data_IF_852453186339
#
_entry.id   IF_852453186339
#
_cell.length_a   1.000
_cell.length_b   1.000
_cell.length_c   1.000
_cell.angle_alpha   90.00
_cell.angle_beta   90.00
_cell.angle_gamma   90.00
#
_symmetry.space_group_name_H-M   'P 1'
#
loop_
_entity.id
_entity.type
_entity.pdbx_description
1 polymer ?
#
# COMPACT_ATOMS: atom_id res chain seq x y z
N UNK A 1 21.44 -15.98 -29.16
CA UNK A 1 20.02 -16.10 -28.54
C UNK A 1 20.27 -14.64 -27.76
N UNK A 2 19.41 -13.82 -27.19
CA UNK A 2 19.52 -12.86 -26.70
C UNK A 2 18.43 -12.86 -25.48
N UNK A 3 19.37 -12.73 -24.04
CA UNK A 3 18.92 -12.71 -22.89
C UNK A 3 18.80 -11.42 -22.34
N UNK A 4 17.27 -10.91 -21.80
CA UNK A 4 17.20 -9.73 -21.36
C UNK A 4 16.91 -9.76 -19.80
N UNK A 5 17.46 -8.89 -19.31
CA UNK A 5 17.40 -8.38 -17.63
C UNK A 5 16.88 -7.47 -17.48
N UNK A 6 15.96 -7.23 -16.27
CA UNK A 6 15.62 -6.24 -16.21
C UNK A 6 16.65 -5.49 -14.76
N UNK A 7 17.22 -4.17 -14.76
CA UNK A 7 18.45 -3.62 -13.64
C UNK A 7 17.70 -3.34 -12.88
N UNK A 8 16.28 -2.45 -12.94
CA UNK A 8 16.22 -1.59 -11.86
C UNK A 8 14.32 -1.56 -12.27
N UNK A 9 13.36 -3.03 -11.83
CA UNK A 9 11.78 -3.01 -11.73
C UNK A 9 11.80 -2.72 -10.37
N UNK A 10 10.52 -1.53 -10.55
CA UNK A 10 9.63 -1.05 -9.41
C UNK A 10 8.49 -2.52 -9.44
N UNK A 11 8.72 -3.16 -8.15
CA UNK A 11 7.91 -4.04 -7.85
C UNK A 11 6.09 -3.91 -7.64
N UNK A 12 5.38 -4.10 -8.71
CA UNK A 12 4.00 -4.00 -7.97
C UNK A 12 3.14 -5.56 -7.64
N UNK A 13 2.71 -5.46 -6.52
CA UNK A 13 2.02 -7.24 -5.95
C UNK A 13 0.50 -6.78 -6.46
N UNK A 14 -0.30 -7.76 -6.68
CA UNK A 14 -1.65 -8.07 -6.32
C UNK A 14 -1.62 -9.06 -5.77
N UNK A 15 -3.32 -9.20 -5.10
CA UNK A 15 -3.35 -10.09 -4.52
C UNK A 15 -4.87 -9.70 -4.49
N UNK A 16 -5.59 -11.13 -4.43
CA UNK A 16 -7.34 -10.87 -4.26
C UNK A 16 -7.96 -12.14 -2.70
N UNK A 17 -8.63 -11.21 -2.06
CA UNK A 17 -9.65 -11.53 -1.07
C UNK A 17 -10.50 -11.41 -1.42
N UNK A 18 -11.30 -11.63 -2.31
CA UNK A 18 -13.54 -11.53 -2.67
C UNK A 18 -13.92 -11.77 -1.48
N UNK A 19 -13.78 -12.72 -0.42
CA UNK A 19 -14.86 -13.45 0.47
C UNK A 19 -14.95 -12.65 1.48
N UNK A 20 -13.20 -11.86 1.76
CA UNK A 20 -13.23 -10.75 3.05
C UNK A 20 -13.79 -9.72 3.00
N UNK A 21 -14.71 -9.22 1.83
CA UNK A 21 -15.20 -8.17 1.47
C UNK A 21 -16.81 -8.91 2.18
N UNK A 22 -17.42 -8.90 2.89
CA UNK A 22 -18.62 -8.96 3.60
C UNK A 22 -19.61 -7.68 3.96
N UNK A 23 -20.93 -8.01 3.84
CA UNK A 23 -21.92 -7.06 4.15
C UNK A 23 -21.67 -6.52 5.21
N UNK A 24 -21.57 -6.93 6.28
CA UNK A 24 -20.72 -6.02 8.03
C UNK A 24 -19.17 -5.28 7.27
N UNK A 25 -18.12 -5.77 7.22
CA UNK A 25 -17.12 -5.16 6.52
C UNK A 25 -18.15 -3.63 5.81
N UNK A 26 -18.76 -4.02 4.79
CA UNK A 26 -18.92 -3.10 4.18
C UNK A 26 -19.78 -1.74 4.79
N UNK A 27 -20.53 -2.04 6.09
CA UNK A 27 -21.42 -1.20 6.54
C UNK A 27 -20.62 -0.19 7.78
N UNK A 28 -20.03 -1.24 8.33
CA UNK A 28 -18.71 -0.21 9.03
C UNK A 28 -17.93 0.39 8.86
N UNK A 29 -17.47 0.13 7.80
CA UNK A 29 -16.53 0.80 6.85
C UNK A 29 -17.25 2.23 6.56
N UNK A 30 -18.76 2.07 6.21
CA UNK A 30 -19.45 3.42 5.74
C UNK A 30 -19.98 3.98 7.29
N UNK A 31 -20.29 3.19 8.18
CA UNK A 31 -20.46 4.09 9.86
C UNK A 31 -19.52 4.92 10.25
N UNK A 32 -17.66 4.92 9.83
CA UNK A 32 -17.26 5.26 10.88
C UNK A 32 -16.98 6.79 10.37
N UNK A 33 -16.84 8.18 10.85
CA UNK A 33 -16.92 9.30 10.82
C UNK A 33 -16.04 9.79 9.84
N UNK A 34 -16.36 10.80 9.23
CA UNK A 34 -15.96 10.88 8.16
C UNK A 34 -15.34 12.55 7.55
N UNK A 35 -14.07 13.04 7.43
CA UNK A 35 -13.67 13.92 6.67
C UNK A 35 -13.43 14.46 5.70
N UNK A 36 -13.76 16.06 5.31
CA UNK A 36 -13.39 16.46 3.71
C UNK A 36 -11.97 15.95 3.35
N UNK A 37 -11.35 15.75 2.31
CA UNK A 37 -10.02 15.58 1.58
C UNK A 37 -10.17 16.13 0.14
N UNK A 38 -9.01 16.73 -0.33
CA UNK A 38 -8.99 17.60 -2.00
C UNK A 38 -9.66 17.78 -2.61
N UNK A 39 -10.87 16.20 -2.75
CA UNK A 39 -11.53 16.46 -4.06
C UNK A 39 -12.19 14.86 -3.66
N UNK A 40 -12.62 14.61 -2.67
CA UNK A 40 -13.18 13.08 -1.87
C UNK A 40 -13.46 13.38 -0.08
N UNK A 41 -13.65 11.72 0.32
CA UNK A 41 -13.59 12.13 1.57
C UNK A 41 -13.01 10.75 1.92
N UNK A 42 -12.27 10.65 3.37
CA UNK A 42 -11.12 9.90 3.95
C UNK A 42 -12.11 9.92 5.89
N UNK A 43 -11.60 8.64 6.13
CA UNK A 43 -12.14 8.35 7.42
C UNK A 43 -11.19 9.51 8.18
N UNK A 44 -11.93 9.84 9.51
CA UNK A 44 -10.77 10.91 10.47
C UNK A 44 -9.82 10.13 10.85
N UNK A 45 -10.03 8.83 11.81
CA UNK A 45 -9.01 7.89 11.92
C UNK A 45 -8.36 7.17 10.95
N UNK A 46 -6.96 7.67 11.09
CA UNK A 46 -6.14 7.35 10.06
C UNK A 46 -4.83 6.36 11.00
N UNK A 47 -4.99 5.67 11.81
CA UNK A 47 -4.36 4.67 12.27
C UNK A 47 -5.66 3.51 12.75
N UNK A 48 -6.30 3.17 12.20
CA UNK A 48 -7.77 2.24 12.07
C UNK A 48 -6.98 1.04 12.24
N UNK A 49 -6.23 0.48 11.86
CA UNK A 49 -5.30 -1.08 11.80
C UNK A 49 -4.65 -0.98 12.71
N UNK A 50 -4.10 -0.15 13.56
CA UNK A 50 -2.37 0.00 13.84
C UNK A 50 -2.43 -0.70 15.01
N UNK A 51 -3.76 -0.27 16.29
CA UNK A 51 -3.38 -0.52 17.24
C UNK A 51 -4.54 -1.87 17.59
N UNK A 52 -4.11 -2.60 18.46
CA UNK A 52 -4.87 -3.47 19.27
C UNK A 52 -6.13 -3.43 19.48
N UNK A 53 -6.25 -2.28 20.73
CA UNK A 53 -7.37 -1.64 20.98
C UNK A 53 -8.41 -1.21 20.18
N UNK A 54 -8.38 -0.92 18.38
CA UNK A 54 -9.25 -0.64 17.66
C UNK A 54 -10.14 -1.45 17.49
N UNK A 55 -11.14 -1.11 17.79
CA UNK A 55 -12.81 -1.90 17.65
C UNK A 55 -12.74 -2.76 15.78
N UNK A 56 -12.65 -1.99 15.17
CA UNK A 56 -12.59 -2.19 13.66
C UNK A 56 -11.55 -3.33 13.70
N UNK A 57 -10.49 -3.11 13.93
CA UNK A 57 -9.05 -4.09 13.62
C UNK A 57 -9.86 -5.38 14.60
N UNK A 58 -9.67 -5.13 15.71
CA UNK A 58 -10.65 -6.76 16.65
C UNK A 58 -10.69 -7.38 15.74
N UNK A 59 -12.38 -6.46 14.96
CA UNK A 59 -13.83 -7.08 14.56
C UNK A 59 -13.53 -7.73 13.33
N UNK A 60 -12.73 -7.30 12.61
CA UNK A 60 -12.43 -7.69 11.49
C UNK A 60 -10.63 -8.28 11.02
N UNK A 61 -10.47 -8.80 12.16
CA UNK A 61 -9.18 -9.16 12.20
C UNK A 61 -8.28 -10.45 11.23
N UNK A 62 -9.88 -11.05 10.23
CA UNK A 62 -9.07 -11.90 9.01
C UNK A 62 -8.93 -10.92 8.05
N UNK A 63 -9.54 -9.94 7.83
CA UNK A 63 -9.06 -8.97 6.79
C UNK A 63 -7.95 -8.10 7.22
N UNK A 64 -7.58 -7.83 8.70
CA UNK A 64 -6.27 -7.28 9.15
C UNK A 64 -5.15 -8.42 8.82
N UNK A 65 -5.58 -9.76 8.84
CA UNK A 65 -3.99 -10.87 9.07
C UNK A 65 -3.63 -10.77 7.56
N UNK A 66 -5.11 -10.59 6.46
CA UNK A 66 -4.81 -10.95 4.67
C UNK A 66 -3.95 -9.72 4.32
N UNK A 67 -3.89 -8.60 5.18
CA UNK A 67 -3.07 -7.51 4.95
C UNK A 67 -2.16 -7.35 5.40
N UNK A 68 -1.77 -8.03 6.61
CA UNK A 68 -0.21 -8.35 7.22
C UNK A 68 0.69 -8.86 6.34
N UNK A 69 0.40 -10.39 5.93
CA UNK A 69 0.54 -11.46 4.97
C UNK A 69 0.95 -10.83 4.01
N UNK A 70 0.05 -10.16 3.24
CA UNK A 70 0.47 -9.63 2.33
C UNK A 70 1.31 -9.07 1.94
N UNK A 71 1.56 -7.92 2.96
CA UNK A 71 2.94 -6.99 3.44
C UNK A 71 3.42 -7.70 3.73
N UNK A 72 4.35 -8.97 4.35
CA UNK A 72 5.22 -9.19 4.72
C UNK A 72 5.49 -10.14 3.37
N UNK A 73 4.61 -10.59 2.59
CA UNK A 73 5.21 -11.38 1.16
C UNK A 73 5.52 -10.51 0.46
N UNK A 74 4.98 -9.15 0.14
CA UNK A 74 5.64 -8.19 -0.42
C UNK A 74 7.25 -7.50 0.10
N UNK A 75 7.26 -7.18 0.91
CA UNK A 75 8.25 -7.21 1.38
C UNK A 75 10.06 -8.53 1.23
N UNK A 76 8.95 -9.79 1.22
CA UNK A 76 9.83 -10.77 1.02
C UNK A 76 10.11 -11.06 -0.26
N UNK A 77 9.17 -11.47 -1.34
CA UNK A 77 9.24 -11.53 -2.67
C UNK A 77 9.93 -10.51 -3.02
N UNK A 78 9.56 -8.99 -2.98
CA UNK A 78 9.97 -7.98 -3.73
C UNK A 78 11.12 -7.22 -3.29
N UNK A 79 11.77 -6.95 -1.96
CA UNK A 79 12.47 -6.32 -1.26
C UNK A 79 13.49 -7.45 -0.77
N UNK A 80 13.18 -8.61 -1.06
CA UNK A 80 14.59 -9.73 -0.06
C UNK A 80 14.43 -9.45 1.12
N UNK A 81 13.80 -8.92 2.09
CA UNK A 81 13.71 -9.05 3.71
C UNK A 81 14.20 -10.39 4.18
N UNK A 82 14.64 -10.75 4.82
CA UNK A 82 14.90 -12.19 5.68
C UNK A 82 14.09 -12.00 7.07
N UNK A 83 12.80 -11.97 6.94
CA UNK A 83 12.00 -12.42 8.04
C UNK A 83 12.86 -13.51 8.75
N UNK A 84 13.46 -14.72 8.25
CA UNK A 84 13.81 -16.35 9.24
C UNK A 84 14.39 -15.83 10.75
N UNK A 85 15.45 -14.53 10.87
CA UNK A 85 16.03 -14.48 11.73
C UNK A 85 14.78 -13.60 13.39
N UNK A 86 13.50 -13.47 12.78
CA UNK A 86 12.91 -12.53 13.31
C UNK A 86 12.53 -11.80 14.61
N UNK A 87 13.91 -11.06 14.04
CA UNK A 87 14.42 -9.17 14.22
C UNK A 87 13.66 -8.71 13.40
N UNK A 88 12.83 -8.96 12.45
CA UNK A 88 12.22 -8.07 11.39
C UNK A 88 10.83 -8.29 11.38
N UNK A 89 10.27 -7.63 11.21
CA UNK A 89 8.33 -7.19 11.23
C UNK A 89 8.45 -6.24 9.96
N UNK A 90 7.71 -6.64 9.04
CA UNK A 90 6.79 -5.35 8.39
C UNK A 90 5.34 -5.21 9.56
N UNK A 91 5.07 -3.87 9.42
CA UNK A 91 4.41 -3.43 10.39
C UNK A 91 3.28 -2.38 9.46
N UNK A 92 2.04 -2.25 9.42
CA UNK A 92 0.88 -1.22 9.02
C UNK A 92 1.33 -0.29 10.40
N UNK A 93 1.62 1.23 9.76
CA UNK A 93 2.24 2.40 10.31
C UNK A 93 1.03 3.44 10.01
N UNK A 94 -0.06 3.33 9.15
CA UNK A 94 -0.87 3.97 8.96
C UNK A 94 -1.93 3.66 8.19
N UNK A 95 -3.08 3.54 8.64
CA UNK A 95 -4.23 3.04 7.50
C UNK A 95 -5.43 4.19 8.09
N UNK A 96 -6.32 4.19 6.73
CA UNK A 96 -7.37 4.65 6.39
C UNK A 96 -8.44 4.17 5.51
N UNK A 97 -9.81 4.91 5.56
CA UNK A 97 -10.44 4.74 4.69
C UNK A 97 -10.91 5.63 3.45
N UNK A 98 -11.00 5.54 2.42
CA UNK A 98 -11.16 6.45 1.68
C UNK A 98 -12.29 6.41 0.77
N UNK A 99 -13.64 7.39 0.68
CA UNK A 99 -14.82 7.61 0.12
C UNK A 99 -14.73 8.44 -1.39
N UNK A 100 -15.07 7.40 -2.36
CA UNK A 100 -15.11 8.14 -3.31
C UNK A 100 -16.70 7.78 -3.88
N UNK A 101 -17.35 9.44 -4.88
CA UNK A 101 -18.53 8.66 -5.41
C UNK A 101 -18.35 9.19 -6.74
N UNK A 102 -19.26 9.18 -7.64
CA UNK A 102 -18.98 9.50 -9.17
C UNK A 102 -18.30 11.19 -8.97
N UNK A 103 -17.57 11.36 -9.84
CA UNK A 103 -17.04 12.95 -10.37
C UNK A 103 -15.77 12.79 -8.65
N UNK A 104 -15.58 12.45 -7.94
CA UNK A 104 -14.70 12.40 -6.99
C UNK A 104 -13.04 12.29 -7.30
N UNK A 105 -12.34 12.71 -6.86
CA UNK A 105 -10.94 11.90 -6.92
C UNK A 105 -10.20 11.90 -6.08
N UNK A 106 -8.67 11.14 -6.20
CA UNK A 106 -7.49 11.11 -5.31
C UNK A 106 -6.39 12.13 -6.22
N UNK A 107 -6.04 13.21 -5.63
CA UNK A 107 -5.09 13.90 -6.09
C UNK A 107 -3.57 13.12 -5.91
N UNK A 108 -3.06 13.11 -7.22
CA UNK A 108 -1.79 12.57 -7.11
C UNK A 108 -0.54 13.13 -6.00
N UNK A 109 -0.15 12.02 -5.24
CA UNK A 109 0.97 12.04 -4.29
C UNK A 109 1.98 10.66 -3.71
N UNK A 110 2.63 11.29 -2.61
CA UNK A 110 3.55 10.10 -2.48
C UNK A 110 3.78 10.21 -0.85
N UNK A 111 3.74 9.02 -0.16
CA UNK A 111 3.35 8.59 1.10
C UNK A 111 5.24 8.71 1.77
N UNK A 112 5.40 10.01 2.31
CA UNK A 112 6.74 10.32 2.97
C UNK A 112 7.10 9.49 4.28
N UNK A 113 8.07 8.64 4.52
CA UNK A 113 8.89 7.90 5.68
C UNK A 113 7.62 6.30 5.60
N UNK A 114 7.28 5.98 4.57
CA UNK A 114 6.77 5.16 3.97
C UNK A 114 7.68 4.14 3.07
N UNK A 115 7.76 2.81 3.24
CA UNK A 115 8.49 2.15 2.59
C UNK A 115 7.57 1.16 1.38
N UNK A 116 6.23 0.73 2.03
CA UNK A 116 5.37 0.19 1.21
C UNK A 116 4.30 0.76 1.22
N UNK A 117 3.73 0.97 -0.17
CA UNK A 117 1.83 1.73 0.54
C UNK A 117 1.56 0.61 -0.66
N UNK A 118 -0.31 0.51 0.02
CA UNK A 118 -1.24 -0.55 -0.46
C UNK A 118 -2.42 0.02 -0.53
N UNK A 119 -3.41 -0.38 -1.59
CA UNK A 119 -4.78 -0.10 -1.50
C UNK A 119 -5.63 -1.50 -1.87
N UNK A 120 -6.56 -1.58 -0.44
CA UNK A 120 -7.43 -2.74 -0.80
C UNK A 120 -8.60 -2.47 -1.13
N UNK A 121 -9.29 -2.65 -2.06
CA UNK A 121 -10.49 -2.43 -2.68
C UNK A 121 -12.06 -2.93 -2.31
N UNK A 122 -12.60 -2.75 -1.30
CA UNK A 122 -14.01 -3.22 -0.65
C UNK A 122 -15.07 -2.65 -1.63
N UNK A 123 -15.29 -1.63 -1.98
CA UNK A 123 -16.58 -1.79 -2.78
C UNK A 123 -16.46 -0.32 -4.21
N UNK A 124 -15.16 -0.96 -4.83
CA UNK A 124 -14.79 0.06 -6.24
C UNK A 124 -15.85 -0.84 -7.64
N UNK A 125 -16.05 -0.06 -8.41
CA UNK A 125 -16.17 -0.52 -9.37
C UNK A 125 -15.13 -0.79 -10.54
N UNK A 126 -15.64 -1.16 -11.56
CA UNK A 126 -14.19 -1.86 -12.82
C UNK A 126 -13.47 -0.17 -13.22
N UNK A 127 -14.41 0.64 -13.51
CA UNK A 127 -13.69 2.14 -13.65
C UNK A 127 -13.04 2.78 -12.66
N UNK A 128 -12.55 2.34 -11.24
CA UNK A 128 -12.00 3.02 -10.55
C UNK A 128 -10.73 2.17 -10.63
N UNK A 129 -9.86 3.41 -10.73
CA UNK A 129 -8.62 2.86 -10.67
C UNK A 129 -7.21 3.40 -9.76
N UNK A 130 -6.16 3.01 -9.84
CA UNK A 130 -4.45 3.86 -9.60
C UNK A 130 -4.01 3.56 -10.44
N UNK A 131 -3.66 5.11 -10.32
CA UNK A 131 -2.54 5.18 -11.96
C UNK A 131 -1.21 5.63 -10.91
N UNK A 132 -0.49 4.49 -11.60
CA UNK A 132 1.12 4.89 -11.25
C UNK A 132 1.74 5.98 -11.80
N UNK A 133 2.02 7.26 -11.30
CA UNK A 133 3.07 8.22 -12.28
C UNK A 133 4.89 7.81 -11.85
N UNK A 134 5.65 7.94 -13.23
CA UNK A 134 7.21 7.95 -12.72
C UNK A 134 7.01 9.48 -12.98
N UNK A 135 7.58 10.16 -11.46
CA UNK A 135 7.92 11.54 -11.35
C UNK A 135 9.23 11.40 -12.72
N UNK A 136 9.09 12.17 -13.46
CA UNK A 136 10.25 12.68 -14.25
C UNK A 136 11.48 13.47 -13.43
N UNK A 137 11.89 12.28 -12.71
CA UNK A 137 13.25 13.31 -12.42
C UNK A 137 14.12 12.50 -13.54
N UNK A 138 14.90 13.24 -14.19
CA UNK A 138 16.29 13.43 -14.94
C UNK A 138 17.12 12.36 -14.02
N UNK A 139 17.12 11.25 -13.91
CA UNK A 139 17.81 10.33 -13.59
C UNK A 139 19.36 9.98 -15.00
N UNK A 140 20.19 10.79 -14.60
CA UNK A 140 21.53 10.76 -15.36
C UNK A 140 21.71 9.10 -14.98
N UNK A 141 22.44 8.47 -16.23
CA UNK A 141 22.71 6.88 -16.35
C UNK A 141 24.01 7.27 -15.40
N UNK A 142 24.44 7.04 -13.98
CA UNK A 142 25.31 7.23 -13.25
C UNK A 142 26.28 6.10 -13.73
N UNK A 143 27.17 5.88 -14.38
CA UNK A 143 28.21 4.89 -14.17
C UNK A 143 28.84 5.20 -12.81
N UNK A 144 29.07 4.10 -11.59
CA UNK A 144 29.51 4.37 -10.32
C UNK A 144 30.94 3.02 -10.88
N UNK A 145 31.81 3.70 -11.15
CA UNK A 145 33.13 2.79 -11.19
C UNK A 145 33.84 2.01 -9.68
N UNK A 146 34.01 0.58 -10.61
CA UNK A 146 34.45 -0.09 -9.01
C UNK A 146 35.56 0.41 -7.95
N UNK A 147 36.22 1.13 -8.92
CA UNK A 147 37.56 1.88 -8.50
C UNK A 147 37.40 3.32 -8.86
N UNK A 148 37.68 4.10 -8.12
CA UNK A 148 38.02 5.41 -8.38
C UNK A 148 39.41 5.98 -8.04
N UNK A 149 40.43 6.52 -8.85
CA UNK A 149 41.43 6.96 -8.94
C UNK A 149 41.82 8.36 -7.58
N UNK A 150 42.28 7.96 -6.73
CA UNK A 150 42.85 8.96 -5.98
C UNK A 150 43.48 9.76 -6.09
N UNK A 151 43.20 10.58 -7.18
CA UNK A 151 44.03 12.02 -7.42
C UNK A 151 42.80 13.27 -7.50
#
# INVERSE_FOLDING_TARGET
>A
MIQLQPLFPNAIGFESAPDLVTYDLVNDVKSLSQGQNTHNRVSIENRILTTDQNEFKTKHSQLVKFLEDSLENFYYHALGVPFEDGNIKSVITQSWFTYSVKGESMHGHKHPNSIVSGVFYINAKNEDQIIFTKQHEYKNLEWYAKERNEY
#
